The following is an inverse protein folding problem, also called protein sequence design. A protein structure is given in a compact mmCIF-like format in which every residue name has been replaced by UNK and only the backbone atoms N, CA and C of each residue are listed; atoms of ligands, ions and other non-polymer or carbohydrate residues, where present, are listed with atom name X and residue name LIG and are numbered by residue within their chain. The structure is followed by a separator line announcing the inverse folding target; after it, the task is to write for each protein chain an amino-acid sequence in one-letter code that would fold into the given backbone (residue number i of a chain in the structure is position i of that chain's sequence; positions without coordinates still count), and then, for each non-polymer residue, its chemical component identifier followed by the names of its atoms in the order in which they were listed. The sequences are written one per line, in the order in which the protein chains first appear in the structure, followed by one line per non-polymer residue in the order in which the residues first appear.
data_IF_008883391592
#
_entry.id   IF_008883391592
#
_cell.length_a   1.000
_cell.length_b   1.000
_cell.length_c   1.000
_cell.angle_alpha   90.00
_cell.angle_beta   90.00
_cell.angle_gamma   90.00
#
_symmetry.space_group_name_H-M   'P 1'
#
loop_
_entity.id
_entity.type
_entity.pdbx_description
1 polymer ?
#
# COMPACT_ATOMS: atom_id res chain seq x y z
N UNK A 1 2.14 0.06 25.02
CA UNK A 1 1.00 0.19 24.60
C UNK A 1 0.68 0.93 23.85
N UNK A 2 -0.27 1.19 22.43
CA UNK A 2 -0.41 1.80 21.80
C UNK A 2 -1.90 2.78 22.00
N UNK A 3 -1.60 3.43 21.71
CA UNK A 3 -2.95 4.26 22.53
C UNK A 3 -4.00 4.10 21.45
N UNK A 4 -5.31 3.78 21.13
CA UNK A 4 -6.53 4.51 20.26
C UNK A 4 -5.94 5.06 18.96
N UNK A 5 -5.78 6.13 19.60
CA UNK A 5 -5.20 7.54 18.32
C UNK A 5 -4.18 6.38 17.74
N UNK A 6 -3.21 6.35 18.28
CA UNK A 6 -2.05 5.70 17.75
C UNK A 6 -2.38 4.64 16.80
N UNK A 7 -3.38 3.38 17.24
CA UNK A 7 -3.78 2.30 16.50
C UNK A 7 -4.65 3.05 14.97
N UNK A 8 -5.51 3.94 15.61
CA UNK A 8 -6.07 4.52 14.31
C UNK A 8 -4.95 5.17 12.52
N UNK A 9 -3.68 5.60 13.70
CA UNK A 9 -2.77 6.55 12.84
C UNK A 9 -2.19 5.27 11.89
N UNK A 10 -1.94 3.98 12.70
CA UNK A 10 -1.32 2.82 12.19
C UNK A 10 -2.28 2.04 11.08
N UNK A 11 -3.45 2.12 11.32
CA UNK A 11 -4.24 1.65 10.36
C UNK A 11 -4.40 2.20 8.98
N UNK A 12 -4.61 3.92 8.78
CA UNK A 12 -4.73 4.84 8.40
C UNK A 12 -3.37 4.80 7.52
N UNK A 13 -1.93 3.98 7.79
CA UNK A 13 -0.83 4.15 7.24
C UNK A 13 -0.56 3.30 5.93
N UNK A 14 -1.82 2.59 6.17
CA UNK A 14 -2.13 1.66 4.68
C UNK A 14 -2.70 2.02 4.22
N UNK A 15 -3.13 3.32 3.69
CA UNK A 15 -3.82 4.21 2.32
C UNK A 15 -2.12 4.56 1.58
N UNK A 16 -1.67 5.47 2.81
CA UNK A 16 -0.04 6.46 2.59
C UNK A 16 0.79 5.14 1.86
N UNK A 17 1.02 4.06 2.64
CA UNK A 17 1.47 3.22 1.17
C UNK A 17 1.37 2.25 0.52
N UNK A 18 -0.12 2.44 0.47
CA UNK A 18 -1.06 2.12 -1.01
C UNK A 18 -0.59 2.76 -2.19
N UNK A 19 -0.43 4.25 -1.96
CA UNK A 19 -0.14 5.52 -2.41
C UNK A 19 1.15 5.75 -3.23
N UNK A 20 1.68 5.57 -2.28
CA UNK A 20 3.32 5.40 -2.69
C UNK A 20 3.84 4.21 -3.28
N UNK A 21 3.26 2.63 -2.54
CA UNK A 21 3.47 1.95 -3.79
C UNK A 21 3.24 2.01 -4.96
N UNK A 22 1.73 2.59 -5.59
CA UNK A 22 1.23 3.42 -6.65
C UNK A 22 2.71 4.19 -7.96
N UNK A 23 3.07 5.08 -6.98
CA UNK A 23 3.59 5.99 -7.22
C UNK A 23 5.33 5.59 -7.49
N UNK A 24 5.85 4.35 -6.94
CA UNK A 24 7.13 3.51 -6.97
C UNK A 24 6.72 2.64 -8.06
N UNK A 25 5.62 1.66 -8.56
CA UNK A 25 5.20 1.04 -9.63
C UNK A 25 5.41 2.04 -10.80
N UNK A 26 4.71 2.57 -10.54
CA UNK A 26 4.84 4.02 -12.19
C UNK A 26 5.81 4.35 -12.69
N UNK A 27 7.08 4.83 -11.34
CA UNK A 27 8.50 5.09 -11.42
C UNK A 27 9.22 4.19 -12.35
N UNK A 28 8.50 2.42 -11.38
CA UNK A 28 9.55 1.70 -12.50
C UNK A 28 9.44 1.21 -13.68
N UNK A 29 7.74 1.89 -13.59
CA UNK A 29 7.71 1.14 -15.78
C UNK A 29 8.33 2.30 -16.23
N UNK A 30 8.16 3.80 -15.24
CA UNK A 30 8.91 4.88 -16.03
C UNK A 30 10.32 4.98 -16.58
N UNK A 31 11.06 3.99 -15.74
CA UNK A 31 12.29 3.87 -15.98
C UNK A 31 12.63 2.76 -16.92
N UNK A 32 11.53 1.54 -16.60
CA UNK A 32 12.05 0.38 -17.75
C UNK A 32 12.05 0.99 -19.13
N UNK A 33 10.98 2.00 -19.70
CA UNK A 33 10.45 2.21 -20.55
C UNK A 33 11.70 3.23 -21.16
N UNK A 34 11.99 3.81 -20.57
CA UNK A 34 13.26 4.50 -20.60
C UNK A 34 14.44 3.76 -20.72
N UNK A 35 15.06 2.51 -20.57
CA UNK A 35 15.77 1.81 -20.40
C UNK A 35 15.52 0.79 -21.90
N UNK A 36 14.40 0.76 -22.21
CA UNK A 36 14.30 0.01 -23.16
C UNK A 36 14.49 0.57 -24.50
N UNK A 37 15.21 0.59 -25.61
CA UNK A 37 15.43 1.12 -26.75
C UNK A 37 14.14 0.87 -27.74
N UNK A 38 12.80 1.48 -27.35
CA UNK A 38 12.02 1.28 -28.37
C UNK A 38 12.05 2.27 -29.57
N UNK A 39 12.27 1.97 -30.71
CA UNK A 39 12.74 2.11 -31.63
C UNK A 39 13.91 2.45 -32.13
N UNK A 40 14.68 2.44 -31.64
CA UNK A 40 16.51 2.91 -31.99
C UNK A 40 16.92 1.24 -32.27
N UNK A 41 17.55 1.30 -33.52
CA UNK A 41 17.94 0.58 -34.49
C UNK A 41 19.46 0.37 -33.73
N UNK A 42 19.84 -0.92 -33.60
CA UNK A 42 21.25 -1.46 -32.89
C UNK A 42 22.44 -0.59 -33.67
N UNK A 43 22.11 -0.49 -35.02
CA UNK A 43 23.25 -0.06 -35.73
C UNK A 43 23.19 1.67 -35.98
N UNK A 44 21.88 2.17 -35.54
CA UNK A 44 22.02 3.62 -35.34
C UNK A 44 22.28 4.20 -33.62
N UNK A 45 22.95 3.31 -32.71
CA UNK A 45 23.42 3.59 -31.93
C UNK A 45 24.94 3.74 -31.79
N UNK A 46 25.22 5.34 -31.46
CA UNK A 46 26.64 5.58 -31.44
C UNK A 46 27.01 4.93 -30.20
N UNK A 47 28.20 4.16 -30.11
CA UNK A 47 28.87 4.13 -28.85
C UNK A 47 29.20 4.76 -28.07
N UNK A 48 28.56 5.01 -27.36
CA UNK A 48 28.65 6.19 -26.58
C UNK A 48 29.91 6.10 -25.36
N UNK A 49 30.74 6.78 -25.08
CA UNK A 49 31.80 6.19 -24.12
C UNK A 49 30.95 6.22 -23.02
N UNK A 50 29.69 6.42 -22.53
CA UNK A 50 29.37 6.74 -21.11
C UNK A 50 27.87 5.49 -21.34
N UNK A 51 27.79 4.59 -21.98
CA UNK A 51 26.82 3.70 -22.23
C UNK A 51 26.57 2.96 -21.08
N UNK A 52 27.67 2.30 -20.71
CA UNK A 52 27.83 1.49 -19.85
C UNK A 52 27.54 2.12 -18.44
N UNK A 53 28.11 3.42 -18.23
CA UNK A 53 27.77 4.53 -17.01
C UNK A 53 26.42 4.79 -17.08
N UNK A 54 25.98 5.14 -17.74
CA UNK A 54 23.70 5.14 -17.95
C UNK A 54 23.41 3.98 -17.72
N UNK A 55 24.14 2.77 -18.35
CA UNK A 55 23.06 1.35 -17.29
C UNK A 55 23.49 1.22 -16.37
N UNK A 56 24.52 1.44 -16.04
CA UNK A 56 24.81 1.57 -14.71
C UNK A 56 23.88 2.02 -13.35
N UNK A 57 23.94 3.39 -13.78
CA UNK A 57 22.80 4.51 -12.92
C UNK A 57 21.74 3.90 -13.61
N UNK A 58 20.99 3.25 -14.19
CA UNK A 58 19.71 3.19 -14.33
C UNK A 58 19.48 1.97 -13.43
N UNK A 59 20.55 0.82 -13.46
CA UNK A 59 20.35 -0.21 -12.83
C UNK A 59 20.00 0.08 -11.09
N UNK A 60 21.26 1.09 -10.78
CA UNK A 60 21.65 1.41 -9.14
C UNK A 60 19.12 1.96 -8.92
N UNK A 61 19.16 3.18 -9.66
CA UNK A 61 17.82 3.64 -9.85
C UNK A 61 16.44 2.70 -9.76
N UNK A 62 16.74 1.69 -10.27
CA UNK A 62 15.51 0.64 -10.63
C UNK A 62 15.88 -0.34 -9.19
N UNK A 63 17.06 -0.47 -8.50
CA UNK A 63 17.32 -1.31 -7.13
C UNK A 63 16.74 -0.48 -6.01
N UNK A 64 16.69 0.77 -6.06
CA UNK A 64 16.45 1.84 -4.95
C UNK A 64 15.17 1.69 -5.05
N UNK A 65 14.39 1.92 -6.12
CA UNK A 65 13.24 1.65 -6.52
C UNK A 65 12.05 0.72 -6.17
N UNK A 66 12.87 -0.29 -6.47
CA UNK A 66 12.51 -1.64 -6.03
C UNK A 66 12.50 -1.79 -4.49
N UNK A 67 13.61 -1.60 -3.77
CA UNK A 67 13.97 -1.28 -2.14
C UNK A 67 12.47 -0.65 -1.97
N UNK A 68 12.22 0.64 -2.10
CA UNK A 68 11.16 1.57 -1.82
C UNK A 68 10.19 0.73 -1.54
N UNK A 69 9.92 -0.12 -2.63
CA UNK A 69 8.59 -0.63 -2.86
C UNK A 69 8.36 -1.55 -2.27
N UNK A 70 9.50 -2.50 -1.80
CA UNK A 70 8.92 -3.71 -0.97
C UNK A 70 8.75 -2.72 0.46
N UNK A 71 9.37 -1.53 0.81
CA UNK A 71 9.46 -1.55 2.13
C UNK A 71 7.61 -1.27 2.39
N UNK A 72 6.90 -0.60 1.70
CA UNK A 72 5.82 0.11 1.51
C UNK A 72 4.56 -0.72 1.53
N UNK A 73 5.02 -2.21 0.16
CA UNK A 73 4.21 -2.94 0.34
C UNK A 73 4.20 -4.11 1.52
N UNK A 74 5.92 -4.42 2.49
CA UNK A 74 5.60 -4.95 3.80
C UNK A 74 4.51 -4.09 4.80
N UNK A 75 4.67 -2.75 4.89
CA UNK A 75 4.04 -2.01 5.64
C UNK A 75 1.76 -2.27 5.45
N UNK A 76 1.58 -2.24 4.44
CA UNK A 76 0.45 -2.85 3.89
C UNK A 76 -0.05 -4.50 4.26
N UNK A 77 0.64 -5.19 4.12
CA UNK A 77 1.13 -6.66 4.52
C UNK A 77 1.11 -6.41 6.07
N UNK A 78 1.78 -5.81 6.81
CA UNK A 78 1.83 -5.59 8.09
C UNK A 78 0.15 -5.26 8.74
N UNK A 79 -0.88 -4.10 8.14
CA UNK A 79 -1.81 -3.80 8.77
C UNK A 79 -2.64 -4.56 8.53
N UNK A 80 -3.07 -5.40 7.16
CA UNK A 80 -3.52 -6.35 6.89
C UNK A 80 -3.52 -7.66 7.78
N UNK A 81 -2.11 -8.08 8.25
CA UNK A 81 -2.17 -9.01 9.13
C UNK A 81 -2.21 -8.40 10.42
N UNK A 82 -2.80 -6.87 10.97
CA UNK A 82 -3.09 -7.05 12.49
C UNK A 82 -4.59 -6.53 11.96
N UNK A 83 -5.01 -6.61 10.75
CA UNK A 83 -6.64 -6.66 10.93
C UNK A 83 -6.80 -7.69 11.46
N UNK A 84 -6.47 -8.75 10.34
CA UNK A 84 -6.57 -10.06 10.08
C UNK A 84 -7.17 -10.90 11.99
N UNK A 85 -6.03 -10.43 13.28
CA UNK A 85 -6.07 -10.89 14.32
C UNK A 85 -7.82 -10.82 14.98
N UNK A 86 -8.50 -10.46 14.30
CA UNK A 86 -9.67 -10.15 15.08
C UNK A 86 -10.75 -10.94 13.94
N UNK A 87 -10.36 -11.57 12.70
CA UNK A 87 -11.24 -12.17 11.99
C UNK A 87 -12.50 -13.42 12.57
N UNK A 88 -11.50 -14.38 13.44
CA UNK A 88 -12.33 -15.26 14.26
C UNK A 88 -13.14 -14.50 15.50
N UNK A 89 -12.78 -13.44 15.98
CA UNK A 89 -13.29 -13.49 17.28
C UNK A 89 -14.04 -12.36 16.95
N UNK A 90 -14.21 -11.75 16.15
CA UNK A 90 -15.67 -10.29 15.96
C UNK A 90 -15.18 -10.13 14.24
N UNK A 91 -16.24 -11.39 13.45
CA UNK A 91 -16.35 -11.25 11.97
C UNK A 91 -16.65 -9.77 11.61
N UNK A 92 -17.63 -9.23 12.49
CA UNK A 92 -18.25 -7.40 11.98
C UNK A 92 -17.19 -6.61 11.86
N UNK A 93 -16.27 -7.02 13.24
CA UNK A 93 -15.02 -5.41 13.26
C UNK A 93 -14.38 -6.29 12.33
N UNK A 94 -13.79 -7.18 12.12
CA UNK A 94 -12.89 -7.66 10.74
C UNK A 94 -13.07 -6.88 9.73
N UNK A 95 -14.37 -7.22 9.43
CA UNK A 95 -15.36 -6.37 7.86
C UNK A 95 -15.39 -5.09 7.88
N UNK A 96 -15.48 -4.50 9.21
CA UNK A 96 -15.63 -2.83 8.70
C UNK A 96 -14.48 -2.11 8.86
N UNK A 97 -13.16 -2.80 9.53
CA UNK A 97 -12.28 -2.35 9.56
C UNK A 97 -11.48 -2.61 7.72
N UNK A 98 -11.72 -3.92 7.66
CA UNK A 98 -10.92 -4.21 6.12
C UNK A 98 -11.70 -3.15 5.07
N UNK A 99 -13.14 -2.90 5.33
CA UNK A 99 -14.04 -2.01 4.32
C UNK A 99 -12.90 -0.11 4.26
N UNK A 100 -12.78 -0.49 5.79
CA UNK A 100 -12.68 1.23 6.25
C UNK A 100 -11.35 1.65 5.71
N UNK A 101 -10.25 1.05 6.23
CA UNK A 101 -8.80 0.93 5.94
C UNK A 101 -8.15 0.65 4.87
N UNK A 102 -8.65 -0.77 4.48
CA UNK A 102 -8.19 -1.18 3.26
C UNK A 102 -8.70 -1.05 1.84
N UNK A 103 -10.06 -1.19 2.17
CA UNK A 103 -10.71 -0.86 0.71
C UNK A 103 -10.77 0.49 0.78
N UNK A 104 -11.05 1.69 1.52
CA UNK A 104 -11.54 3.20 1.97
C UNK A 104 -12.62 3.33 1.47
N UNK A 105 -13.78 2.45 2.00
CA UNK A 105 -14.98 2.27 2.04
C UNK A 105 -15.55 3.54 2.37
N UNK A 106 -16.60 4.26 2.06
CA UNK A 106 -16.95 4.95 2.95
C UNK A 106 -18.26 4.54 4.35
N UNK A 107 -18.53 5.13 5.38
CA UNK A 107 -19.26 4.69 6.22
C UNK A 107 -20.77 4.16 6.11
N UNK A 108 -21.30 5.33 5.14
CA UNK A 108 -22.83 5.08 4.32
C UNK A 108 -22.76 3.35 3.73
N UNK A 109 -21.30 3.32 2.92
CA UNK A 109 -22.17 2.46 2.34
C UNK A 109 -21.43 0.69 2.77
N UNK A 110 -20.32 1.30 4.04
CA UNK A 110 -20.34 -0.13 4.77
C UNK A 110 -21.83 -0.25 5.86
N UNK A 111 -22.22 0.88 6.34
CA UNK A 111 -23.59 0.23 7.10
C UNK A 111 -24.83 -0.09 6.41
N UNK A 112 -24.80 -0.09 4.82
CA UNK A 112 -25.46 -0.41 4.27
C UNK A 112 -25.27 -1.95 3.83
N UNK A 113 -24.18 -2.40 3.38
CA UNK A 113 -23.90 -3.93 3.30
C UNK A 113 -23.95 -4.53 4.71
N UNK A 114 -23.50 -3.75 5.60
CA UNK A 114 -24.03 -5.13 6.91
C UNK A 114 -25.07 -4.71 7.60
N UNK A 115 -26.04 -3.69 7.34
CA UNK A 115 -27.39 -3.60 7.42
C UNK A 115 -27.39 -3.35 9.15
N UNK A 116 -26.31 -2.21 9.28
CA UNK A 116 -26.26 -1.61 10.60
C UNK A 116 -26.54 0.27 10.40
N UNK A 117 -26.58 0.75 11.77
CA UNK A 117 -27.10 1.91 11.95
C UNK A 117 -25.30 2.66 12.10
N UNK A 118 -25.25 3.96 11.93
CA UNK A 118 -23.97 4.72 11.39
C UNK A 118 -23.38 4.44 13.55
N UNK A 119 -24.58 4.98 14.20
CA UNK A 119 -24.03 4.72 15.40
C UNK A 119 -23.23 3.17 16.06
N UNK A 120 -24.67 1.99 15.56
CA UNK A 120 -23.76 0.86 15.31
C UNK A 120 -22.40 0.63 15.02
N UNK A 121 -22.47 0.88 13.37
CA UNK A 121 -20.99 1.01 13.07
C UNK A 121 -20.15 1.37 13.72
N UNK A 122 -20.23 2.94 14.21
CA UNK A 122 -19.13 3.63 14.69
C UNK A 122 -18.48 2.91 16.13
N UNK A 123 -19.48 2.43 16.75
CA UNK A 123 -19.65 1.80 18.18
C UNK A 123 -18.61 0.44 18.11
N UNK A 124 -18.54 -0.63 16.91
CA UNK A 124 -18.34 -1.82 16.83
C UNK A 124 -16.71 -0.88 16.03
N UNK A 125 -16.76 -0.66 14.98
CA UNK A 125 -15.11 -0.24 15.02
C UNK A 125 -14.18 0.47 15.85
N UNK A 126 -14.99 1.15 16.86
CA UNK A 126 -14.11 1.37 18.15
C UNK A 126 -13.80 0.56 18.84
N UNK A 127 -14.25 -0.58 18.91
CA UNK A 127 -14.01 -1.63 19.72
C UNK A 127 -13.29 -2.60 19.30
N UNK A 128 -13.67 -2.74 17.53
CA UNK A 128 -12.21 -3.45 17.14
C UNK A 128 -11.17 -3.25 16.95
N UNK A 129 -11.06 -2.26 16.91
CA UNK A 129 -9.50 -1.38 16.53
C UNK A 129 -9.12 -1.24 18.31
N UNK A 130 -10.16 -1.21 19.21
CA UNK A 130 -8.97 -1.52 20.58
C UNK A 130 -8.36 -2.58 21.27
N UNK A 131 -9.71 -3.73 20.21
CA UNK A 131 -9.03 -5.59 20.69
C UNK A 131 -7.36 -5.13 19.50
N UNK A 132 -7.22 -4.46 18.86
CA UNK A 132 -6.49 -4.83 17.89
C UNK A 132 -4.95 -4.86 18.99
N UNK A 133 -3.91 -6.08 18.27
CA UNK A 133 -2.66 -6.04 19.68
C UNK A 133 -1.50 -5.65 18.10
N UNK A 134 -0.94 -4.59 18.42
CA UNK A 134 0.10 -3.72 17.49
C UNK A 134 1.06 -3.23 18.36
#
# INVERSE_FOLDING_TARGET
MMTYEEKVRFLKSYRIAKENAETYLRQINDLRETMLPSGIHYTDMPKHPNYEDQMAKYAGEFWELQKKLERVQKKQLQVIAVINQIAEIDPLGHRILTERFIYNTKVEAICKTCYIGRKTEWVHRKKAIERLKI
#
